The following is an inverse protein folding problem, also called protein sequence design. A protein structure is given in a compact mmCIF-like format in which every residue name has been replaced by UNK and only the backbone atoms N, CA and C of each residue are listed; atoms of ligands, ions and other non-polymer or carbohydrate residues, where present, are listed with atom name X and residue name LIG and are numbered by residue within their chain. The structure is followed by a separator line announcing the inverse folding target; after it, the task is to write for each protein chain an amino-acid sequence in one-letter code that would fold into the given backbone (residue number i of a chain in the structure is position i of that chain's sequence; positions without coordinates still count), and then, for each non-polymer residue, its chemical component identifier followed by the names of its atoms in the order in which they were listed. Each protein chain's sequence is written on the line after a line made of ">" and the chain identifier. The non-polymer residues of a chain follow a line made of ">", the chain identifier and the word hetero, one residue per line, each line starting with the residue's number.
data_IF_939373614646
#
_entry.id   IF_939373614646
#
_cell.length_a   1.000
_cell.length_b   1.000
_cell.length_c   1.000
_cell.angle_alpha   90.00
_cell.angle_beta   90.00
_cell.angle_gamma   90.00
#
_symmetry.space_group_name_H-M   'P 1'
#
loop_
_entity.id
_entity.type
_entity.pdbx_description
1 polymer ?
#
# COMPACT_ATOMS: atom_id res chain seq x y z
N UNK A 1 1.43 -24.44 14.67
CA UNK A 1 0.44 -23.45 14.07
C UNK A 1 1.77 -22.06 14.63
N UNK A 2 2.71 -21.55 13.22
CA UNK A 2 3.30 -20.81 13.91
C UNK A 2 2.47 -19.01 13.50
N UNK A 3 2.51 -18.51 14.53
CA UNK A 3 2.22 -16.84 14.48
C UNK A 3 3.08 -16.40 13.48
N UNK A 4 2.14 -15.98 12.35
CA UNK A 4 3.22 -14.66 11.67
C UNK A 4 3.02 -13.41 12.36
N UNK A 5 4.39 -13.17 13.28
CA UNK A 5 4.58 -12.03 13.27
C UNK A 5 5.44 -11.38 11.85
N UNK A 6 4.21 -10.23 11.39
CA UNK A 6 4.96 -9.31 10.95
C UNK A 6 5.99 -8.84 11.46
N UNK A 7 7.09 -8.23 11.02
CA UNK A 7 8.24 -8.14 11.79
C UNK A 7 8.13 -6.59 11.89
N UNK A 8 7.75 -6.45 13.47
CA UNK A 8 7.61 -5.19 13.76
C UNK A 8 8.69 -3.82 13.19
N UNK A 9 9.83 -4.19 12.63
CA UNK A 9 10.76 -3.52 12.34
C UNK A 9 10.27 -2.93 10.86
N UNK A 10 9.34 -4.28 10.28
CA UNK A 10 9.11 -3.92 8.38
C UNK A 10 8.25 -2.36 8.40
N UNK A 11 7.32 -2.02 10.11
CA UNK A 11 6.50 -0.98 10.32
C UNK A 11 7.35 0.55 10.32
N UNK A 12 8.18 -0.13 10.64
CA UNK A 12 9.63 1.41 10.66
C UNK A 12 10.35 2.02 9.76
N UNK A 13 10.71 1.36 8.63
CA UNK A 13 11.42 2.25 7.82
C UNK A 13 10.68 2.51 6.86
N UNK A 14 9.25 3.02 7.02
CA UNK A 14 8.53 3.81 5.91
C UNK A 14 8.41 2.31 4.69
N UNK A 15 7.52 3.07 3.73
CA UNK A 15 7.53 2.24 2.73
C UNK A 15 5.89 2.77 1.85
N UNK A 16 5.85 1.54 0.46
CA UNK A 16 4.64 2.24 -0.36
C UNK A 16 3.70 1.11 0.00
N UNK A 17 2.48 1.21 -0.29
CA UNK A 17 0.72 0.29 0.31
C UNK A 17 0.62 0.69 -0.85
N UNK A 18 0.00 -0.54 -1.19
CA UNK A 18 -0.99 -0.56 -2.28
C UNK A 18 -2.65 0.06 -1.86
N UNK A 19 -3.23 1.11 -2.56
CA UNK A 19 -4.11 2.03 -2.17
C UNK A 19 -5.22 1.41 -3.13
N UNK A 20 -4.60 1.60 -4.43
CA UNK A 20 -5.92 1.09 -5.58
C UNK A 20 -5.34 0.03 -6.02
N UNK A 21 -5.89 -1.11 -6.39
CA UNK A 21 -5.81 -1.94 -7.39
C UNK A 21 -5.48 -1.89 -8.34
N UNK A 22 -4.76 -2.84 -9.26
CA UNK A 22 -4.23 -2.67 -10.67
C UNK A 22 -3.92 -3.69 -11.02
N UNK A 23 -4.59 -4.63 -12.38
CA UNK A 23 -4.38 -5.70 -12.86
C UNK A 23 -3.79 -5.03 -14.47
N UNK A 24 -2.55 -5.52 -14.76
CA UNK A 24 -1.75 -5.50 -15.90
C UNK A 24 -2.29 -6.37 -16.70
N UNK A 25 -2.31 -5.68 -18.11
CA UNK A 25 -2.49 -6.58 -19.23
C UNK A 25 -1.51 -7.28 -19.50
N UNK A 26 -0.57 -7.76 -18.73
CA UNK A 26 0.38 -8.83 -19.67
C UNK A 26 0.71 -9.98 -18.83
N UNK A 27 -0.56 -10.05 -18.47
CA UNK A 27 -0.70 -11.12 -17.69
C UNK A 27 0.09 -11.10 -16.02
N UNK A 28 0.88 -10.51 -15.63
CA UNK A 28 1.26 -9.87 -14.22
C UNK A 28 0.10 -9.98 -13.33
N UNK A 29 0.59 -11.02 -12.13
CA UNK A 29 -0.56 -10.60 -10.94
C UNK A 29 -1.12 -9.41 -10.59
N UNK A 30 -1.87 -9.38 -10.13
CA UNK A 30 -2.38 -7.76 -9.76
C UNK A 30 -2.02 -7.19 -8.20
N UNK A 31 -2.19 -6.26 -8.37
CA UNK A 31 -1.63 -5.40 -7.22
C UNK A 31 -2.73 -5.26 -6.07
N UNK A 32 -3.01 -6.03 -5.27
CA UNK A 32 -3.96 -5.75 -4.08
C UNK A 32 -4.12 -4.91 -2.98
N UNK A 33 -4.85 -3.93 -2.66
CA UNK A 33 -4.80 -3.42 -1.51
C UNK A 33 -4.39 -3.62 -0.47
N UNK A 34 -3.78 -2.88 0.46
CA UNK A 34 -2.87 -2.98 1.70
C UNK A 34 -1.68 -4.23 1.22
N UNK A 35 -1.31 -4.32 0.16
CA UNK A 35 -0.05 -5.16 0.17
C UNK A 35 1.03 -4.15 -0.13
N UNK A 36 2.35 -4.39 0.43
CA UNK A 36 3.33 -3.65 0.26
C UNK A 36 4.57 -3.85 -0.57
N UNK A 37 4.91 -2.60 -1.02
CA UNK A 37 5.79 -2.52 -2.45
C UNK A 37 6.93 -1.69 -2.20
N UNK A 38 8.03 -2.34 -2.71
CA UNK A 38 9.32 -1.31 -2.88
C UNK A 38 9.47 -1.19 -3.96
N UNK A 39 9.01 0.65 -3.81
CA UNK A 39 9.47 1.24 -5.13
C UNK A 39 10.89 1.25 -5.91
N UNK A 40 10.64 1.65 -7.05
CA UNK A 40 12.27 1.60 -7.94
C UNK A 40 12.10 3.18 -8.67
N UNK A 41 12.73 3.79 -8.48
CA UNK A 41 13.14 5.27 -8.98
C UNK A 41 13.67 4.97 -10.25
N UNK A 42 12.86 5.54 -11.00
CA UNK A 42 12.61 5.41 -12.28
C UNK A 42 12.80 7.35 -13.26
N UNK A 43 12.65 7.93 -12.62
CA UNK A 43 12.27 9.44 -12.78
C UNK A 43 10.88 9.94 -13.36
N UNK A 44 10.14 8.61 -13.76
CA UNK A 44 8.81 9.26 -14.25
C UNK A 44 7.80 9.08 -12.74
N UNK A 45 6.91 10.40 -13.49
CA UNK A 45 6.18 10.89 -11.68
C UNK A 45 5.04 9.86 -11.79
N UNK A 46 4.50 9.51 -13.27
CA UNK A 46 2.76 8.83 -12.99
C UNK A 46 3.29 7.70 -13.57
N UNK A 47 4.35 6.65 -13.69
CA UNK A 47 4.30 5.28 -14.13
C UNK A 47 5.76 5.17 -12.84
N UNK A 48 5.16 4.08 -11.75
CA UNK A 48 6.32 3.53 -10.69
C UNK A 48 6.43 2.05 -10.76
N UNK A 49 7.80 1.78 -11.00
CA UNK A 49 8.54 0.33 -10.79
C UNK A 49 8.65 0.03 -9.45
N UNK A 50 8.33 -1.43 -9.32
CA UNK A 50 8.65 -1.98 -7.96
C UNK A 50 8.24 -3.63 -8.19
N UNK A 51 8.96 -3.97 -6.59
CA UNK A 51 8.61 -5.07 -6.09
C UNK A 51 7.78 -5.57 -5.08
N UNK A 52 7.10 -6.76 -4.83
CA UNK A 52 6.11 -6.37 -3.67
C UNK A 52 7.32 -7.15 -2.92
N UNK A 53 6.81 -6.60 -1.59
CA UNK A 53 7.78 -7.50 -0.23
C UNK A 53 7.67 -8.77 0.27
N UNK A 54 6.62 -9.42 0.26
CA UNK A 54 6.73 -10.93 0.24
C UNK A 54 6.49 -11.62 -1.33
N UNK A 55 6.83 -10.82 -2.20
CA UNK A 55 7.16 -11.77 -3.37
C UNK A 55 8.56 -12.11 -3.53
N UNK A 56 8.65 -13.54 -3.78
CA UNK A 56 10.51 -13.92 -3.75
C UNK A 56 10.69 -14.14 -5.27
N UNK A 57 10.05 -14.07 -6.23
CA UNK A 57 9.81 -13.97 -7.68
C UNK A 57 10.69 -12.80 -7.71
N UNK A 58 11.05 -11.75 -7.67
CA UNK A 58 11.72 -10.55 -7.64
C UNK A 58 11.43 -10.16 -9.13
N UNK A 59 9.99 -10.41 -9.36
CA UNK A 59 9.36 -9.77 -10.90
C UNK A 59 8.79 -8.29 -11.09
N UNK A 60 10.05 -7.46 -11.80
CA UNK A 60 9.46 -6.27 -11.75
C UNK A 60 8.13 -5.77 -11.84
N UNK A 61 7.09 -5.14 -11.34
CA UNK A 61 5.74 -4.46 -11.77
C UNK A 61 5.80 -3.17 -12.26
N UNK A 62 5.11 -2.90 -13.09
CA UNK A 62 4.89 -1.32 -13.54
C UNK A 62 3.48 -0.87 -13.05
N UNK A 63 2.85 0.30 -12.37
CA UNK A 63 2.17 0.16 -12.32
C UNK A 63 1.94 2.02 -12.14
N UNK A 64 0.63 2.69 -11.97
CA UNK A 64 0.20 4.16 -11.86
C UNK A 64 0.40 4.78 -10.42
N UNK A 65 1.30 5.48 -10.12
CA UNK A 65 1.60 6.16 -9.52
C UNK A 65 0.47 6.39 -8.32
N UNK A 66 -0.53 6.44 -8.85
CA UNK A 66 -1.87 6.38 -8.12
C UNK A 66 -1.86 5.20 -7.47
N UNK A 67 -1.90 4.44 -7.70
CA UNK A 67 -2.05 2.69 -7.09
C UNK A 67 -1.54 2.87 -5.36
N UNK A 68 -0.44 3.51 -5.21
CA UNK A 68 0.36 3.10 -3.69
C UNK A 68 0.49 4.58 -3.26
N UNK A 69 0.76 4.71 -2.13
CA UNK A 69 0.89 5.98 -1.16
C UNK A 69 2.01 5.50 0.12
N UNK A 70 2.87 6.41 0.01
CA UNK A 70 3.69 6.65 1.22
C UNK A 70 3.53 6.76 2.32
N UNK A 71 3.90 5.59 3.13
CA UNK A 71 3.92 5.64 4.95
C UNK A 71 5.11 5.82 5.22
N UNK A 72 4.92 7.10 5.90
CA UNK A 72 6.03 7.62 6.50
C UNK A 72 6.51 6.67 8.20
N UNK A 73 7.88 6.41 8.45
CA UNK A 73 7.73 6.52 10.11
C UNK A 73 6.91 6.59 10.48
N UNK A 74 6.33 5.54 11.89
CA UNK A 74 5.35 6.22 12.70
C UNK A 74 4.09 6.36 12.16
N UNK A 75 3.81 6.11 10.91
CA UNK A 75 2.79 5.92 10.49
C UNK A 75 2.20 4.59 9.76
N UNK A 76 0.54 4.44 10.32
CA UNK A 76 0.56 2.98 10.31
C UNK A 76 -0.89 2.92 8.56
N UNK A 77 -0.72 2.36 7.70
CA UNK A 77 -1.95 1.97 6.96
C UNK A 77 -2.61 0.79 7.21
N UNK A 78 -4.22 1.46 6.65
CA UNK A 78 -5.40 0.49 7.43
C UNK A 78 -6.29 0.84 6.43
N UNK A 79 -7.12 -0.61 6.72
CA UNK A 79 -8.40 -1.04 5.41
C UNK A 79 -9.73 -0.80 6.00
N UNK A 80 -10.53 0.18 5.17
CA UNK A 80 -11.75 0.24 5.96
C UNK A 80 -12.56 -0.85 6.40
N UNK A 81 -13.04 -1.46 7.01
CA UNK A 81 -13.56 -2.34 6.82
C UNK A 81 -15.42 -1.98 6.93
N UNK A 82 -15.73 -0.72 7.31
CA UNK A 82 -17.62 -0.46 7.53
C UNK A 82 -17.23 1.11 6.60
N UNK A 83 -18.22 1.59 6.46
CA UNK A 83 -18.25 2.89 5.84
C UNK A 83 -18.33 4.16 7.36
N UNK A 84 -17.57 5.20 7.50
CA UNK A 84 -17.11 5.78 8.33
C UNK A 84 -17.77 7.36 8.27
N UNK A 85 -18.52 7.80 8.77
CA UNK A 85 -18.42 8.97 8.72
C UNK A 85 -17.76 9.83 9.99
N UNK A 86 -16.97 10.82 9.89
CA UNK A 86 -16.45 11.88 10.79
C UNK A 86 -16.92 13.23 10.74
N UNK A 87 -18.12 13.54 11.18
CA UNK A 87 -18.62 14.46 10.74
C UNK A 87 -18.09 16.27 11.64
N UNK A 88 -16.95 16.16 12.29
CA UNK A 88 -16.36 16.63 12.88
C UNK A 88 -15.49 17.93 11.78
N UNK A 89 -14.86 16.63 10.91
CA UNK A 89 -13.97 17.06 10.41
C UNK A 89 -14.74 17.37 8.94
N UNK A 90 -15.58 16.69 8.53
CA UNK A 90 -16.47 16.64 7.47
C UNK A 90 -15.87 15.49 6.55
N UNK A 91 -15.36 14.51 7.04
CA UNK A 91 -14.69 13.16 6.88
C UNK A 91 -15.54 12.44 6.38
N UNK A 92 -15.65 11.52 4.93
CA UNK A 92 -16.06 10.01 4.77
C UNK A 92 -15.38 9.52 4.24
N UNK A 93 -15.31 7.81 5.18
CA UNK A 93 -14.29 7.22 4.52
C UNK A 93 -15.69 5.73 3.98
N UNK A 94 -14.92 4.94 2.95
CA UNK A 94 -16.03 4.12 2.68
C UNK A 94 -15.11 2.95 2.55
N UNK A 95 -15.79 1.78 2.67
CA UNK A 95 -15.55 0.46 2.61
C UNK A 95 -14.26 0.31 1.96
N UNK A 96 -13.17 -0.43 2.03
CA UNK A 96 -12.72 -0.78 1.51
C UNK A 96 -11.56 0.14 0.95
N UNK A 97 -11.43 1.04 1.51
CA UNK A 97 -10.43 2.54 1.68
C UNK A 97 -9.44 1.89 2.16
N UNK A 98 -8.20 2.24 1.94
CA UNK A 98 -6.94 2.35 2.60
C UNK A 98 -6.56 3.68 3.25
N UNK A 99 -6.30 4.00 4.31
CA UNK A 99 -6.20 5.47 5.21
C UNK A 99 -4.71 4.87 5.72
N UNK A 100 -3.85 5.95 5.74
CA UNK A 100 -2.90 5.99 6.58
C UNK A 100 -3.08 6.86 7.61
N UNK A 101 -2.56 6.34 8.87
CA UNK A 101 -2.92 7.28 10.25
C UNK A 101 -1.35 7.19 10.73
N UNK A 102 -1.52 8.64 11.30
CA UNK A 102 -0.41 8.36 12.21
C UNK A 102 -0.55 8.46 13.89
N UNK A 103 0.46 7.42 14.04
CA UNK A 103 0.32 6.53 15.65
C UNK A 103 1.32 7.78 16.39
N UNK A 104 0.23 8.06 17.66
CA UNK A 104 0.91 8.95 18.32
C UNK A 104 1.50 8.19 19.72
#
# INVERSE_FOLDING_TARGET
>A
MSSRRGSAAAMLTGGYVVIHEYAPSNGAAPLVLGERVHVVDNGDPDWLHGFREHDRTERLLSFPATCVALVQPGEQAMKILQNVAVPEIKLRLYRDQVCIIKLY
#
